data_IF_168673293450
#
_entry.id   IF_168673293450
#
_cell.length_a   1.000
_cell.length_b   1.000
_cell.length_c   1.000
_cell.angle_alpha   90.00
_cell.angle_beta   90.00
_cell.angle_gamma   90.00
#
_symmetry.space_group_name_H-M   'P 1'
#
loop_
_entity.id
_entity.type
_entity.pdbx_description
1 polymer ?
#
# COMPACT_ATOMS: atom_id res chain seq x y z
N UNK A 1 -12.34 -42.09 17.28
CA UNK A 1 -11.48 -41.31 17.09
C UNK A 1 -11.48 -39.81 16.59
N UNK A 2 -12.59 -38.89 17.59
CA UNK A 2 -12.78 -37.87 16.80
C UNK A 2 -11.35 -37.11 16.73
N UNK A 3 -10.78 -36.59 15.33
CA UNK A 3 -9.70 -35.91 15.75
C UNK A 3 -10.16 -34.34 16.36
N UNK A 4 -10.60 -34.02 17.49
CA UNK A 4 -10.18 -32.80 17.57
C UNK A 4 -9.34 -31.88 17.47
N UNK A 5 -9.59 -31.50 15.98
CA UNK A 5 -9.32 -30.40 15.14
C UNK A 5 -9.07 -28.97 16.34
N UNK A 6 -8.07 -28.86 17.08
CA UNK A 6 -7.45 -27.54 17.56
C UNK A 6 -7.44 -26.59 16.48
N UNK A 7 -8.55 -25.84 16.97
CA UNK A 7 -8.62 -24.36 15.93
C UNK A 7 -6.90 -23.58 16.00
N UNK A 8 -6.88 -23.79 17.01
CA UNK A 8 -5.32 -22.68 17.07
C UNK A 8 -4.07 -23.89 16.75
N UNK A 9 -4.04 -24.62 16.12
CA UNK A 9 -3.00 -24.92 15.60
C UNK A 9 -2.74 -24.53 13.59
N UNK A 10 -4.21 -24.08 13.34
CA UNK A 10 -4.33 -22.81 11.98
C UNK A 10 -4.21 -21.87 12.23
N UNK A 11 -3.95 -20.86 13.26
CA UNK A 11 -4.29 -19.83 13.72
C UNK A 11 -2.80 -19.02 12.85
N UNK A 12 -1.73 -19.54 13.02
CA UNK A 12 -0.77 -19.18 12.50
C UNK A 12 -0.69 -19.23 11.07
N UNK A 13 -1.25 -19.82 10.44
CA UNK A 13 -1.61 -19.83 8.97
C UNK A 13 -2.20 -18.55 8.61
N UNK A 14 -3.57 -18.41 9.01
CA UNK A 14 -4.13 -17.35 8.66
C UNK A 14 -3.16 -15.36 8.87
N UNK A 15 -2.66 -15.67 9.94
CA UNK A 15 -1.77 -14.15 10.41
C UNK A 15 -0.44 -14.30 9.27
N UNK A 16 -0.16 -15.51 9.09
CA UNK A 16 1.13 -15.48 7.77
C UNK A 16 0.37 -15.02 6.25
N UNK A 17 -0.62 -15.58 6.15
CA UNK A 17 -1.66 -15.06 5.17
C UNK A 17 -1.86 -13.80 4.63
N UNK A 18 -2.41 -13.01 6.10
CA UNK A 18 -2.50 -11.92 6.20
C UNK A 18 -1.16 -11.25 5.66
N UNK A 19 -0.57 -11.15 6.25
CA UNK A 19 1.21 -10.70 5.99
C UNK A 19 1.21 -10.71 4.70
N UNK A 20 1.37 -11.61 4.03
CA UNK A 20 1.35 -12.12 2.93
C UNK A 20 0.74 -11.04 1.85
N UNK A 21 -0.79 -11.15 2.44
CA UNK A 21 -1.44 -10.25 0.93
C UNK A 21 -1.22 -9.08 1.64
N UNK A 22 -1.12 -8.35 2.96
CA UNK A 22 -0.67 -7.16 2.48
C UNK A 22 0.61 -6.53 1.92
N UNK A 23 1.70 -7.72 2.12
CA UNK A 23 2.85 -7.47 1.10
C UNK A 23 2.97 -7.19 -0.47
N UNK A 24 1.34 -8.38 -0.73
CA UNK A 24 1.54 -8.73 -2.35
C UNK A 24 0.65 -7.78 -2.77
N UNK A 25 -0.15 -7.65 -2.29
CA UNK A 25 -1.19 -6.23 -2.79
C UNK A 25 -0.46 -4.81 -3.12
N UNK A 26 -0.39 -4.42 -1.85
CA UNK A 26 0.21 -3.19 -1.46
C UNK A 26 1.44 -3.07 -2.90
N UNK A 27 1.73 -3.77 -3.27
CA UNK A 27 3.05 -3.88 -4.16
C UNK A 27 3.08 -4.13 -5.75
N UNK A 28 1.86 -4.74 -5.82
CA UNK A 28 1.16 -4.64 -7.10
C UNK A 28 0.40 -3.25 -7.44
N UNK A 29 -0.37 -2.34 -5.86
CA UNK A 29 -0.56 -1.11 -6.83
C UNK A 29 0.66 -0.46 -7.04
N UNK A 30 1.39 -0.06 -5.97
CA UNK A 30 3.18 0.24 -5.91
C UNK A 30 3.75 0.36 -7.94
N UNK A 31 3.75 -1.00 -8.24
CA UNK A 31 4.46 -1.27 -9.40
C UNK A 31 3.49 -0.54 -10.44
N UNK A 32 2.11 -0.97 -10.46
CA UNK A 32 1.32 -0.42 -11.53
C UNK A 32 1.21 1.34 -11.68
N UNK A 33 1.24 1.75 -10.12
CA UNK A 33 1.30 3.47 -9.88
C UNK A 33 2.41 4.11 -10.70
N UNK A 34 3.48 3.32 -10.23
CA UNK A 34 5.10 3.76 -10.93
C UNK A 34 4.91 3.61 -12.28
N UNK A 35 4.63 2.39 -12.94
CA UNK A 35 4.34 2.15 -14.55
C UNK A 35 3.85 3.26 -15.00
N UNK A 36 2.63 3.31 -14.73
CA UNK A 36 1.92 4.29 -15.76
C UNK A 36 2.14 5.78 -15.73
N UNK A 37 2.63 6.40 -14.29
CA UNK A 37 3.13 7.77 -14.73
C UNK A 37 4.34 7.81 -15.03
N UNK A 38 5.02 6.96 -14.85
CA UNK A 38 6.51 6.49 -15.45
C UNK A 38 6.61 6.65 -16.81
N UNK A 39 5.70 6.28 -18.05
CA UNK A 39 4.83 6.88 -19.20
C UNK A 39 4.72 7.80 -19.09
N UNK A 40 3.73 8.74 -17.90
CA UNK A 40 3.51 9.98 -18.48
C UNK A 40 4.90 10.96 -18.52
N UNK A 41 5.27 10.32 -17.68
CA UNK A 41 6.98 11.35 -17.74
C UNK A 41 7.56 11.17 -18.81
N UNK A 42 8.27 10.20 -19.38
CA UNK A 42 8.93 10.25 -20.21
C UNK A 42 8.05 10.51 -21.48
N UNK A 43 6.83 10.66 -21.72
CA UNK A 43 6.41 10.97 -23.03
C UNK A 43 6.69 12.59 -22.69
N UNK A 44 6.69 13.31 -21.51
CA UNK A 44 6.56 14.59 -21.42
C UNK A 44 8.15 15.24 -21.70
N UNK A 45 9.15 14.07 -21.04
CA UNK A 45 10.42 14.57 -21.25
C UNK A 45 10.79 14.65 -22.60
N UNK A 46 10.72 13.93 -23.50
CA UNK A 46 10.70 14.14 -25.00
C UNK A 46 10.12 16.14 -25.34
N UNK A 47 9.26 16.35 -24.54
CA UNK A 47 8.34 17.50 -25.32
C UNK A 47 9.57 18.54 -24.59
N UNK A 48 9.73 18.50 -23.22
CA UNK A 48 10.09 19.12 -22.44
C UNK A 48 11.32 18.73 -20.91
N UNK A 49 12.88 18.83 -21.87
CA UNK A 49 13.61 18.11 -21.03
C UNK A 49 13.66 19.10 -19.04
N UNK A 50 13.75 19.97 -19.30
CA UNK A 50 13.76 20.67 -18.32
C UNK A 50 12.49 20.29 -17.09
N UNK A 51 11.40 20.18 -17.48
CA UNK A 51 10.49 19.70 -16.55
C UNK A 51 10.36 18.41 -15.75
N UNK A 52 11.51 17.15 -16.04
CA UNK A 52 10.98 15.84 -15.72
C UNK A 52 11.74 16.01 -14.44
N UNK A 53 13.03 16.75 -13.85
CA UNK A 53 13.00 16.26 -12.34
C UNK A 53 12.21 16.85 -11.53
N UNK A 54 10.86 17.86 -11.96
CA UNK A 54 9.72 18.47 -11.45
C UNK A 54 8.71 17.02 -11.61
N UNK A 55 8.68 16.99 -12.10
CA UNK A 55 7.68 15.85 -12.16
C UNK A 55 7.74 14.40 -12.43
N UNK A 56 9.28 13.73 -11.48
CA UNK A 56 9.06 12.84 -10.80
C UNK A 56 8.27 12.41 -9.81
N UNK A 57 8.02 13.42 -9.17
CA UNK A 57 7.02 12.96 -7.76
C UNK A 57 6.11 12.46 -7.59
N UNK A 58 5.27 11.91 -8.58
CA UNK A 58 4.16 10.74 -8.73
C UNK A 58 4.46 9.62 -8.49
N UNK A 59 5.86 9.07 -9.74
CA UNK A 59 6.31 8.27 -9.52
C UNK A 59 7.08 7.74 -8.16
N UNK A 60 7.59 8.48 -7.48
CA UNK A 60 7.81 8.35 -6.09
C UNK A 60 6.98 8.17 -5.27
N UNK A 61 6.01 9.17 -5.09
CA UNK A 61 4.58 8.82 -4.24
C UNK A 61 4.12 7.39 -4.27
N UNK A 62 4.17 6.92 -5.74
CA UNK A 62 3.56 5.48 -5.79
C UNK A 62 4.37 4.32 -5.26
N UNK A 63 5.22 4.55 -5.58
CA UNK A 63 7.04 3.13 -4.86
C UNK A 63 6.54 3.62 -3.08
N UNK A 64 6.10 4.85 -2.50
CA UNK A 64 6.06 4.46 -1.27
C UNK A 64 5.02 3.70 -0.76
N UNK A 65 3.82 3.02 -1.36
CA UNK A 65 3.10 2.82 -0.87
C UNK A 65 3.22 1.32 -0.79
N UNK A 66 4.39 0.92 -1.40
CA UNK A 66 4.91 -0.78 -1.21
C UNK A 66 5.93 -0.73 -0.24
N UNK A 67 6.20 0.34 0.35
CA UNK A 67 6.77 0.23 1.70
C UNK A 67 5.44 0.28 2.97
N UNK A 68 4.67 1.12 2.94
CA UNK A 68 3.96 0.97 3.47
C UNK A 68 2.97 -0.71 4.09
N UNK A 69 3.18 -1.36 3.04
CA UNK A 69 2.61 -2.47 2.74
C UNK A 69 3.68 -3.58 3.84
N UNK A 70 4.88 -3.62 3.11
CA UNK A 70 5.65 -4.00 4.03
C UNK A 70 6.08 -3.67 5.58
N UNK A 71 6.02 -2.67 5.77
CA UNK A 71 6.22 -2.25 7.51
C UNK A 71 4.95 -3.21 8.19
N UNK A 72 3.70 -3.20 7.49
CA UNK A 72 2.47 -4.00 8.19
C UNK A 72 2.69 -5.32 8.17
N UNK A 73 3.29 -5.86 7.51
CA UNK A 73 4.06 -7.26 7.18
C UNK A 73 4.43 -7.55 8.62
N UNK A 74 5.63 -6.62 8.48
CA UNK A 74 6.57 -6.99 9.38
C UNK A 74 6.08 -6.47 10.77
N UNK A 75 5.21 -6.07 11.07
CA UNK A 75 4.39 -5.58 12.45
C UNK A 75 3.34 -7.06 12.80
N UNK A 76 2.90 -7.11 11.51
CA UNK A 76 1.88 -8.38 11.65
C UNK A 76 3.31 -10.03 11.92
N UNK A 77 4.16 -9.96 10.96
CA UNK A 77 4.89 -10.90 11.59
C UNK A 77 5.65 -11.55 12.91
N UNK A 78 6.01 -9.60 13.39
CA UNK A 78 6.50 -9.71 14.83
C UNK A 78 4.98 -10.28 15.76
N UNK A 79 3.60 -9.59 15.53
CA UNK A 79 3.08 -10.11 16.80
C UNK A 79 2.92 -12.10 16.67
N UNK A 80 3.17 -12.21 15.36
CA UNK A 80 3.21 -13.99 15.62
C UNK A 80 4.20 -15.01 15.90
N UNK A 81 4.28 -14.38 17.60
CA UNK A 81 5.10 -15.17 18.54
C UNK A 81 5.19 -16.56 19.57
N UNK A 82 5.21 -17.32 18.73
CA UNK A 82 4.61 -19.13 19.44
C UNK A 82 4.87 -19.22 20.94
N UNK A 83 6.07 -18.17 21.73
CA UNK A 83 6.89 -18.30 22.37
C UNK A 83 6.34 -17.60 23.44
N UNK A 84 5.73 -16.69 23.35
CA UNK A 84 5.04 -15.59 24.15
C UNK A 84 3.83 -15.38 24.80
N UNK A 85 2.45 -16.11 24.40
CA UNK A 85 1.21 -16.21 23.82
C UNK A 85 1.09 -17.19 23.69
N UNK A 86 -0.20 -17.77 24.19
CA UNK A 86 -1.28 -18.72 23.33
C UNK A 86 -1.93 -17.94 21.88
N UNK A 87 -1.21 -17.99 20.55
CA UNK A 87 -2.15 -17.54 19.86
C UNK A 87 -3.17 -17.95 19.15
N UNK A 88 -4.61 -17.19 19.78
CA UNK A 88 -5.94 -17.90 19.28
C UNK A 88 -6.38 -17.71 18.16
N UNK A 89 -7.09 -18.26 17.49
CA UNK A 89 -7.65 -18.25 16.04
C UNK A 89 -8.79 -17.11 15.76
N UNK A 90 -8.60 -16.21 16.76
CA UNK A 90 -9.71 -14.92 16.94
C UNK A 90 -8.00 -13.97 15.96
N UNK A 91 -6.67 -14.38 17.03
CA UNK A 91 -5.81 -12.89 16.37
C UNK A 91 -5.84 -13.35 15.39
N UNK A 92 -5.43 -14.64 14.59
CA UNK A 92 -5.23 -14.77 13.65
C UNK A 92 -6.10 -14.13 12.45
N UNK A 93 -7.60 -14.16 12.05
CA UNK A 93 -8.63 -13.86 11.93
C UNK A 93 -8.24 -11.89 11.98
N UNK A 94 -8.16 -11.68 12.98
CA UNK A 94 -8.46 -10.48 12.99
C UNK A 94 -6.79 -9.66 11.97
N UNK A 95 -5.09 -10.61 12.27
CA UNK A 95 -4.45 -10.06 11.34
C UNK A 95 -4.68 -10.51 9.77
N UNK A 96 -4.81 -11.51 9.35
CA UNK A 96 -5.80 -11.30 8.15
C UNK A 96 -7.43 -10.34 7.31
N UNK A 97 -7.34 -9.92 8.29
CA UNK A 97 -8.14 -8.82 7.98
C UNK A 97 -7.52 -7.44 8.05
N UNK A 98 -6.67 -7.45 8.78
CA UNK A 98 -5.75 -6.02 8.66
C UNK A 98 -5.03 -6.12 7.76
N UNK A 99 -4.16 -7.19 7.34
CA UNK A 99 -3.60 -7.32 6.34
C UNK A 99 -4.30 -7.40 5.17
N UNK A 100 -5.44 -7.82 4.77
CA UNK A 100 -6.24 -7.53 3.55
C UNK A 100 -6.69 -6.54 3.25
N UNK A 101 -7.21 -5.60 4.14
CA UNK A 101 -7.69 -4.18 4.25
C UNK A 101 -6.46 -3.83 4.05
N UNK A 102 -5.13 -3.36 4.30
CA UNK A 102 -4.72 -2.80 4.23
C UNK A 102 -3.39 -2.84 2.90
N UNK A 103 -4.04 -4.14 2.09
CA UNK A 103 -2.95 -4.64 1.25
C UNK A 103 -4.18 -4.17 -0.08
N UNK A 104 -5.33 -4.58 -0.27
CA UNK A 104 -6.35 -3.61 -1.12
C UNK A 104 -6.52 -2.16 -1.43
N UNK A 105 -6.17 -1.41 -0.04
CA UNK A 105 -6.65 -0.33 -0.16
C UNK A 105 -4.87 0.34 -0.69
N UNK A 106 -3.64 -0.08 -0.65
CA UNK A 106 -2.27 0.00 -0.80
C UNK A 106 -2.72 -0.31 -2.68
N UNK A 107 -3.54 -1.39 -3.15
CA UNK A 107 -3.43 -1.29 -4.55
C UNK A 107 -4.64 -0.59 -5.52
N UNK A 108 -5.67 -0.11 -4.82
CA UNK A 108 -6.13 0.79 -4.98
C UNK A 108 -6.06 2.41 -5.00
N UNK A 109 -5.30 2.69 -4.08
CA UNK A 109 -4.51 4.09 -4.45
C UNK A 109 -3.16 4.55 -5.32
N UNK A 110 -2.69 2.68 -5.24
CA UNK A 110 -1.53 2.75 -6.21
C UNK A 110 -1.80 3.00 -7.97
N UNK A 111 -3.34 2.33 -8.10
CA UNK A 111 -4.10 2.66 -9.13
C UNK A 111 -4.55 3.96 -9.71
N UNK A 112 -4.87 4.46 -8.72
CA UNK A 112 -5.15 6.07 -8.54
C UNK A 112 -4.34 7.15 -9.05
N UNK A 113 -3.48 6.81 -8.07
CA UNK A 113 -1.75 7.74 -8.33
C UNK A 113 -1.38 7.76 -9.80
N UNK A 114 -1.28 6.25 -10.16
CA UNK A 114 -0.88 6.31 -11.38
C UNK A 114 -1.42 6.69 -12.53
N UNK A 115 -3.02 6.81 -12.50
CA UNK A 115 -3.70 7.24 -13.41
C UNK A 115 -3.53 8.87 -13.55
N UNK A 116 -4.11 9.09 -12.31
CA UNK A 116 -3.90 11.34 -12.24
C UNK A 116 -2.37 11.36 -12.16
N UNK A 117 -1.41 10.63 -11.71
CA UNK A 117 -0.04 10.90 -12.56
C UNK A 117 0.04 11.04 -14.03
N UNK A 118 -0.18 10.35 -14.39
CA UNK A 118 0.09 9.95 -15.88
C UNK A 118 -0.61 10.95 -16.61
N UNK A 119 -2.23 11.51 -16.38
CA UNK A 119 -2.58 12.25 -16.80
C UNK A 119 -2.21 14.03 -16.18
N UNK A 120 -2.19 14.06 -15.42
CA UNK A 120 -1.07 15.52 -14.62
C UNK A 120 0.31 15.92 -15.41
N UNK A 121 0.63 14.62 -15.01
CA UNK A 121 2.36 15.46 -15.86
C UNK A 121 2.29 15.37 -17.27
N UNK A 122 1.12 15.12 -17.93
CA UNK A 122 1.25 15.41 -19.47
C UNK A 122 0.36 16.84 -19.27
N UNK A 123 -0.68 17.39 -18.99
CA UNK A 123 -1.07 18.60 -18.68
C UNK A 123 -0.07 19.53 -18.33
N UNK A 124 0.86 19.29 -17.54
CA UNK A 124 1.55 20.42 -16.80
C UNK A 124 2.87 20.26 -17.51
N UNK A 125 3.22 19.52 -18.93
CA UNK A 125 3.73 19.90 -19.63
C UNK A 125 3.01 20.99 -20.68
N UNK A 126 2.02 21.25 -20.52
CA UNK A 126 0.95 22.61 -21.19
C UNK A 126 0.72 23.19 -20.63
N UNK A 127 0.55 23.28 -19.22
CA UNK A 127 0.38 24.77 -17.83
C UNK A 127 1.17 24.71 -17.01
N UNK A 128 1.97 25.43 -16.70
CA UNK A 128 3.46 24.95 -15.60
C UNK A 128 2.49 25.35 -14.04
N UNK A 129 0.97 25.35 -14.20
CA UNK A 129 0.37 25.81 -12.41
C UNK A 129 -0.18 24.45 -11.99
N UNK A 130 -0.35 23.06 -12.62
CA UNK A 130 -0.80 22.31 -12.51
C UNK A 130 0.14 21.11 -11.39
N UNK A 131 1.34 21.28 -11.08
CA UNK A 131 2.06 20.38 -9.84
C UNK A 131 1.52 20.60 -8.84
N UNK A 132 1.04 21.82 -8.53
CA UNK A 132 0.77 22.27 -7.51
C UNK A 132 -0.59 21.49 -6.67
N UNK A 133 -1.32 21.43 -7.55
CA UNK A 133 -2.50 20.17 -7.69
C UNK A 133 -2.39 18.79 -7.51
N UNK A 134 -2.13 18.67 -8.43
CA UNK A 134 -1.29 17.07 -8.14
C UNK A 134 -0.60 16.53 -7.36
N UNK A 135 0.12 17.53 -6.23
CA UNK A 135 0.99 17.48 -5.48
C UNK A 135 -0.11 17.14 -4.05
N UNK A 136 -0.82 17.94 -4.07
CA UNK A 136 -1.84 18.26 -3.28
C UNK A 136 -2.71 16.95 -3.09
N UNK A 137 -3.14 16.79 -4.05
CA UNK A 137 -4.21 16.13 -4.53
C UNK A 137 -3.84 13.91 -3.98
N UNK A 138 -2.32 13.98 -4.58
CA UNK A 138 -1.54 13.14 -4.40
C UNK A 138 -2.03 12.57 -2.58
N UNK A 139 -0.97 13.75 -1.98
CA UNK A 139 -1.00 13.91 -0.79
C UNK A 139 -2.10 13.45 0.13
N UNK A 140 -3.33 14.15 -0.25
CA UNK A 140 -4.57 13.69 0.48
C UNK A 140 -5.14 12.63 0.20
N UNK A 141 -4.69 11.74 -0.87
CA UNK A 141 -5.34 10.58 -1.14
C UNK A 141 -4.36 9.70 0.00
N UNK A 142 -2.97 9.77 -0.04
CA UNK A 142 -1.78 9.00 1.10
C UNK A 142 -2.69 9.37 2.25
N UNK A 143 -2.78 10.13 3.06
CA UNK A 143 -3.19 10.72 4.47
C UNK A 143 -4.35 9.60 5.28
N UNK A 144 -5.53 10.12 4.20
CA UNK A 144 -6.61 9.68 4.59
C UNK A 144 -6.67 8.08 4.56
N UNK A 145 -5.38 7.11 3.70
CA UNK A 145 -5.42 6.26 3.87
C UNK A 145 -4.94 5.17 5.08
N UNK A 146 -3.61 6.32 5.09
CA UNK A 146 -2.77 5.61 6.42
C UNK A 146 -3.54 5.66 7.40
N UNK A 147 -3.92 6.64 7.88
CA UNK A 147 -4.85 7.08 8.81
C UNK A 147 -5.49 6.08 9.54
N UNK A 148 -6.19 5.94 8.45
CA UNK A 148 -7.61 4.52 8.83
C UNK A 148 -6.70 2.73 9.29
N UNK A 149 -5.71 2.61 8.37
CA UNK A 149 -4.50 1.59 8.42
C UNK A 149 -4.03 1.71 10.24
N UNK A 150 -3.61 2.55 10.16
CA UNK A 150 -3.08 2.55 11.39
C UNK A 150 -3.50 2.25 12.46
N UNK A 151 -5.12 2.83 12.43
CA UNK A 151 -6.16 2.51 13.74
C UNK A 151 -6.73 1.23 13.59
N UNK A 152 -7.23 0.56 13.00
CA UNK A 152 -6.92 -0.88 12.83
C UNK A 152 -6.01 -2.07 12.83
N UNK A 153 -4.27 -1.45 12.75
CA UNK A 153 -3.82 -2.30 12.80
C UNK A 153 -3.44 -2.08 14.50
N UNK A 154 -3.64 -1.19 15.47
CA UNK A 154 -3.60 -1.13 16.59
C UNK A 154 -4.65 -1.36 17.26
N UNK A 155 -5.87 -1.27 16.90
CA UNK A 155 -7.33 -1.51 17.62
C UNK A 155 -7.22 -2.87 18.21
N UNK A 156 -6.84 -4.14 17.86
CA UNK A 156 -6.92 -5.78 18.45
C UNK A 156 -5.50 -5.69 19.45
N UNK A 157 -4.63 -4.54 20.39
CA UNK A 157 -3.32 -4.12 20.31
C UNK A 157 -3.67 -4.34 22.12
N UNK A 158 -5.25 -3.73 22.37
CA UNK A 158 -5.69 -3.55 23.33
C UNK A 158 -6.54 -4.75 23.83
#
# INVERSE_FOLDING_TARGET
>A
MASTFSGDETAPFFGFLGAAAALVFSCMGAAYGTAKSGVGVASMGVMRPELVMKSIVPVVMAGVLGIYGLIIAVIISTGINPKAKSYYLFDGYAHLSSGLACGLAGLSAGMAIGIVGDAGVRANAQIELLLGYLRITICLGLKDECILRIIIVFYPLN
#
